data_IF_641048279918
#
_entry.id   IF_641048279918
#
_cell.length_a   1.000
_cell.length_b   1.000
_cell.length_c   1.000
_cell.angle_alpha   90.00
_cell.angle_beta   90.00
_cell.angle_gamma   90.00
#
_symmetry.space_group_name_H-M   'P 1'
#
loop_
_entity.id
_entity.type
_entity.pdbx_description
1 polymer ?
#
# COMPACT_ATOMS: atom_id res chain seq x y z
N UNK A 1 -11.07 12.42 -6.25
CA UNK A 1 -10.58 11.32 -5.55
C UNK A 1 -11.60 10.12 -4.80
N UNK A 2 -11.31 8.87 -4.74
CA UNK A 2 -12.13 7.62 -4.48
C UNK A 2 -11.12 7.19 -3.27
N UNK A 3 -11.35 6.96 -1.67
CA UNK A 3 -10.33 6.53 -1.15
C UNK A 3 -11.05 4.96 -1.00
N UNK A 4 -10.48 3.90 -0.90
CA UNK A 4 -10.75 2.47 -0.45
C UNK A 4 -10.50 2.27 0.82
N UNK A 5 -10.95 1.25 0.92
CA UNK A 5 -10.34 0.18 2.14
C UNK A 5 -10.69 -1.00 2.43
N UNK A 6 -9.56 -1.93 2.38
CA UNK A 6 -9.88 -3.34 2.58
C UNK A 6 -9.00 -3.64 3.57
N UNK A 7 -9.23 -4.98 4.35
CA UNK A 7 -8.18 -5.93 4.82
C UNK A 7 -8.03 -7.32 4.18
N UNK A 8 -8.61 -7.40 3.12
CA UNK A 8 -8.09 -8.16 1.76
C UNK A 8 -6.54 -7.66 1.34
N UNK A 9 -4.93 -8.14 1.74
CA UNK A 9 -3.99 -7.74 1.92
C UNK A 9 -3.27 -8.13 0.24
N UNK A 10 -4.03 -9.69 0.09
CA UNK A 10 -3.59 -10.31 -0.98
C UNK A 10 -4.27 -9.67 -2.21
N UNK A 11 -5.06 -8.68 -2.38
CA UNK A 11 -5.35 -7.91 -3.63
C UNK A 11 -4.46 -7.04 -4.26
N UNK A 12 -3.41 -6.56 -3.62
CA UNK A 12 -2.51 -5.82 -3.97
C UNK A 12 -1.36 -6.54 -4.25
N UNK A 13 -0.92 -6.10 -6.13
CA UNK A 13 0.56 -6.73 -6.25
C UNK A 13 1.93 -6.18 -6.19
N UNK A 14 2.86 -6.81 -5.76
CA UNK A 14 3.92 -6.44 -5.13
C UNK A 14 5.31 -6.49 -6.16
N UNK A 15 6.13 -5.91 -5.80
CA UNK A 15 7.01 -6.62 -7.06
C UNK A 15 7.95 -6.82 -5.94
N UNK A 16 9.20 -8.43 -6.06
CA UNK A 16 9.02 -9.63 -5.54
C UNK A 16 10.96 -8.28 -4.99
N UNK A 17 11.21 -7.61 -6.50
CA UNK A 17 12.81 -6.73 -6.14
C UNK A 17 12.66 -5.83 -4.88
N UNK A 18 11.68 -4.87 -5.18
CA UNK A 18 11.18 -4.19 -4.19
C UNK A 18 10.64 -4.54 -2.67
N UNK A 19 10.35 -5.41 -2.87
CA UNK A 19 10.18 -5.86 -1.31
C UNK A 19 11.81 -6.95 -0.86
N UNK A 20 12.50 -7.01 -1.51
CA UNK A 20 13.58 -7.30 -1.17
C UNK A 20 14.54 -6.15 -0.35
N UNK A 21 14.29 -5.39 -1.23
CA UNK A 21 15.29 -3.95 -0.76
C UNK A 21 14.25 -3.04 0.63
N UNK A 22 13.24 -3.60 1.09
CA UNK A 22 12.44 -2.84 1.92
C UNK A 22 13.11 -3.21 3.42
N UNK A 23 13.47 -2.39 3.76
CA UNK A 23 14.60 -2.56 5.56
C UNK A 23 13.31 -2.93 6.82
N UNK A 24 13.92 -3.87 7.47
CA UNK A 24 12.64 -4.33 8.10
C UNK A 24 12.54 -2.96 9.70
N UNK A 25 13.66 -2.51 9.78
CA UNK A 25 13.16 -1.43 10.95
C UNK A 25 12.34 -0.33 10.33
N UNK A 26 12.53 0.13 8.94
CA UNK A 26 11.36 0.70 8.92
C UNK A 26 10.21 0.30 9.04
N UNK A 27 9.47 -0.91 8.66
CA UNK A 27 8.14 -1.98 8.60
C UNK A 27 8.00 -1.90 10.48
N UNK A 28 8.90 -2.14 11.35
CA UNK A 28 8.61 -1.97 11.92
C UNK A 28 8.19 -0.66 13.25
N UNK A 29 9.45 0.17 12.41
CA UNK A 29 8.46 1.57 13.16
C UNK A 29 7.36 1.91 13.15
N UNK A 30 6.91 1.96 11.60
CA UNK A 30 5.67 2.11 11.31
C UNK A 30 4.55 1.44 11.49
N UNK A 31 4.78 -0.10 12.13
CA UNK A 31 4.13 -0.98 12.49
C UNK A 31 3.73 -0.71 13.74
N UNK A 32 4.61 -0.52 14.71
CA UNK A 32 4.54 0.40 16.36
C UNK A 32 3.81 1.83 16.10
N UNK A 33 3.69 2.25 15.24
CA UNK A 33 3.14 4.08 15.24
C UNK A 33 1.70 3.53 14.85
N UNK A 34 1.24 2.12 13.57
CA UNK A 34 -0.29 1.93 13.61
C UNK A 34 -0.73 1.41 14.75
N UNK A 35 0.29 0.39 15.90
CA UNK A 35 -0.45 -0.04 16.61
C UNK A 35 -1.14 0.71 17.29
N UNK A 36 -0.35 2.04 17.61
CA UNK A 36 -0.71 2.77 18.69
C UNK A 36 -1.55 3.98 18.40
N UNK A 37 -1.78 4.48 16.69
CA UNK A 37 -2.82 5.90 16.42
C UNK A 37 -3.39 4.62 15.49
N UNK A 38 -3.52 3.68 14.80
CA UNK A 38 -4.07 3.30 13.61
C UNK A 38 -3.73 3.71 12.23
N UNK A 39 -4.27 3.77 11.43
CA UNK A 39 -4.30 4.05 9.73
C UNK A 39 -4.24 5.22 10.05
N UNK A 40 -2.47 6.31 9.34
CA UNK A 40 -2.63 7.75 9.03
C UNK A 40 -3.37 7.83 8.16
N UNK A 41 -4.99 8.85 8.49
CA UNK A 41 -5.33 9.60 7.24
C UNK A 41 -4.83 10.41 6.36
N UNK A 42 -3.78 10.93 6.34
CA UNK A 42 -3.31 11.27 5.03
C UNK A 42 -2.33 10.82 4.73
N UNK A 43 -2.01 9.94 4.42
CA UNK A 43 -1.42 8.47 3.90
C UNK A 43 -2.16 7.55 2.94
N UNK A 44 -2.14 7.12 2.24
CA UNK A 44 -2.63 6.05 1.52
C UNK A 44 -1.98 5.07 0.55
N UNK A 45 -2.47 4.39 0.35
CA UNK A 45 -1.54 3.20 -0.55
C UNK A 45 -1.99 3.75 -2.03
N UNK A 46 -1.39 3.94 -2.99
CA UNK A 46 -1.54 4.02 -4.35
C UNK A 46 -1.23 2.98 -5.33
N UNK A 47 -2.33 2.74 -5.69
CA UNK A 47 -2.24 1.48 -6.88
C UNK A 47 -2.26 2.26 -8.07
N UNK A 48 -2.39 0.99 -9.05
CA UNK A 48 -2.85 1.26 -11.00
C UNK A 48 -4.29 0.48 -11.07
N UNK A 49 -4.64 0.71 -12.35
CA UNK A 49 -5.37 0.30 -12.32
C UNK A 49 -5.69 -1.46 -12.72
N UNK A 50 -4.29 -1.88 -12.37
CA UNK A 50 -4.24 -3.39 -12.27
C UNK A 50 -3.61 -3.99 -10.90
N UNK A 51 -3.69 -2.94 -10.08
CA UNK A 51 -3.74 -2.78 -8.72
C UNK A 51 -2.24 -3.48 -8.18
N UNK A 52 -1.13 -2.99 -9.20
CA UNK A 52 0.31 -2.84 -8.84
C UNK A 52 0.37 -1.88 -7.82
N UNK A 53 1.40 -1.88 -6.96
CA UNK A 53 1.76 -0.94 -5.68
C UNK A 53 2.26 0.12 -6.88
N UNK A 54 2.66 1.35 -6.65
CA UNK A 54 3.27 2.60 -6.75
C UNK A 54 3.78 3.02 -5.94
N UNK A 55 2.82 2.99 -4.55
CA UNK A 55 3.43 3.65 -3.24
C UNK A 55 2.33 3.39 -2.19
N UNK A 56 3.74 3.30 -0.91
CA UNK A 56 3.15 2.42 -0.17
C UNK A 56 3.50 1.12 0.08
N UNK A 57 4.36 0.39 0.25
CA UNK A 57 4.87 -0.82 0.55
C UNK A 57 5.18 -1.08 1.94
N UNK A 58 5.59 -0.03 2.47
CA UNK A 58 6.00 0.23 3.86
C UNK A 58 4.43 -0.28 4.61
N UNK A 59 3.74 0.26 4.20
CA UNK A 59 2.45 0.90 4.91
C UNK A 59 1.60 -0.46 4.66
N UNK A 60 1.41 -1.09 3.57
CA UNK A 60 0.83 -2.55 3.67
C UNK A 60 1.29 -3.48 4.70
N UNK A 61 3.03 -3.42 4.27
CA UNK A 61 3.24 -4.64 5.55
C UNK A 61 3.12 -4.00 6.83
N UNK A 62 3.48 -2.63 6.84
CA UNK A 62 3.53 -2.39 8.49
C UNK A 62 1.38 -2.67 8.87
N UNK A 63 0.08 -2.61 7.63
CA UNK A 63 -0.88 -2.78 8.63
C UNK A 63 -1.04 -4.00 8.56
N UNK A 64 -0.72 -4.80 7.50
CA UNK A 64 -0.73 -6.20 7.24
C UNK A 64 0.02 -7.11 9.17
N UNK A 65 1.24 -6.31 9.73
CA UNK A 65 1.62 -7.11 10.45
C UNK A 65 0.57 -6.63 11.99
N UNK A 66 -0.52 -5.65 11.93
CA UNK A 66 -1.55 -5.51 12.88
C UNK A 66 -2.82 -5.68 12.79
N UNK A 67 -3.23 -6.54 11.78
CA UNK A 67 -4.45 -6.63 11.28
C UNK A 67 -4.97 -5.20 10.90
N UNK A 68 -4.41 -3.73 10.27
CA UNK A 68 -5.25 -2.79 10.57
C UNK A 68 -5.83 -2.76 9.07
N UNK A 69 -7.08 -2.39 8.54
CA UNK A 69 -7.20 -2.08 6.91
C UNK A 69 -6.98 -1.35 6.60
N UNK A 70 -5.87 -0.94 5.25
CA UNK A 70 -5.65 -0.42 4.64
C UNK A 70 -6.36 0.50 3.53
N UNK A 71 -5.97 1.88 3.35
CA UNK A 71 -6.49 2.55 2.61
C UNK A 71 -5.86 3.21 1.18
N UNK A 72 -6.71 2.85 0.35
CA UNK A 72 -6.04 3.11 -1.11
C UNK A 72 -6.94 4.09 -1.89
N UNK A 73 -5.64 4.72 -2.82
CA UNK A 73 -6.66 5.02 -3.75
C UNK A 73 -6.16 4.55 -5.39
N UNK A 74 -6.82 4.89 -6.28
CA UNK A 74 -6.09 3.89 -7.59
C UNK A 74 -6.26 5.22 -8.68
N UNK A 75 -4.84 5.11 -9.44
CA UNK A 75 -4.71 6.20 -10.41
C UNK A 75 -4.60 5.36 -11.83
N UNK A 76 -4.62 5.91 -12.90
CA UNK A 76 -4.75 5.93 -14.29
C UNK A 76 -2.75 6.25 -14.65
N UNK A 77 -2.14 5.19 -14.56
CA UNK A 77 -0.98 5.42 -14.61
C UNK A 77 -0.05 4.60 -16.14
N UNK A 78 -1.41 4.17 -16.97
CA UNK A 78 -0.85 3.96 -18.16
C UNK A 78 -1.18 4.62 -19.17
N UNK A 79 -1.08 5.94 -19.88
CA UNK A 79 -1.85 6.00 -21.23
C UNK A 79 -1.76 5.71 -22.35
N UNK A 80 -0.54 4.96 -22.00
CA UNK A 80 -0.50 3.91 -24.01
C UNK A 80 -0.92 2.53 -23.99
N UNK A 81 -2.10 2.59 -22.69
CA UNK A 81 -2.92 1.42 -23.01
C UNK A 81 -4.17 1.91 -23.53
N UNK A 82 -4.23 3.28 -23.42
CA UNK A 82 -5.49 3.89 -23.61
C UNK A 82 -5.50 4.37 -24.99
N UNK A 83 -4.14 4.43 -25.53
CA UNK A 83 -4.12 5.03 -27.11
C UNK A 83 -4.25 3.55 -27.88
N UNK A 84 -4.07 2.23 -27.79
CA UNK A 84 -4.08 1.68 -28.49
C UNK A 84 -5.33 0.88 -28.61
#
# INVERSE_FOLDING_TARGET
MVIMETIDYTMFKVEAWKVHRMVPKGIERLSKSMKQRGWINTSYITIDEDYNIIDGYYRLFAAMKNWIPVQYIMIKTNPKKIKK
#
